data_IF_358646418816
#
_entry.id   IF_358646418816
#
_cell.length_a   1.000
_cell.length_b   1.000
_cell.length_c   1.000
_cell.angle_alpha   90.00
_cell.angle_beta   90.00
_cell.angle_gamma   90.00
#
_symmetry.space_group_name_H-M   'P 1'
#
loop_
_entity.id
_entity.type
_entity.pdbx_description
1 polymer ?
#
# COMPACT_ATOMS: atom_id res chain seq x y z
N UNK A 1 -71.33 7.07 41.21
CA UNK A 1 -69.87 7.32 40.29
C UNK A 1 -68.45 7.79 40.29
N UNK A 2 -67.87 7.29 40.96
CA UNK A 2 -66.38 7.44 41.21
C UNK A 2 -65.25 7.81 40.14
N UNK A 3 -65.31 8.85 40.26
CA UNK A 3 -64.02 8.86 39.54
C UNK A 3 -62.73 9.23 39.74
N UNK A 4 -61.80 7.83 39.61
CA UNK A 4 -60.36 8.17 39.77
C UNK A 4 -59.24 8.70 38.68
N UNK A 5 -58.73 10.02 38.92
CA UNK A 5 -57.96 9.85 38.18
C UNK A 5 -56.58 9.30 38.30
N UNK A 6 -56.11 8.85 37.00
CA UNK A 6 -54.65 8.21 36.51
C UNK A 6 -53.68 8.63 37.22
N UNK A 7 -52.87 8.28 38.64
CA UNK A 7 -51.16 8.61 39.18
C UNK A 7 -50.01 8.44 37.56
N UNK A 8 -49.73 9.80 37.81
CA UNK A 8 -48.52 10.13 36.97
C UNK A 8 -47.20 9.50 37.59
N UNK A 9 -46.38 8.66 36.61
CA UNK A 9 -45.51 7.58 36.79
C UNK A 9 -44.00 9.01 36.74
N UNK A 10 -43.19 9.01 38.23
CA UNK A 10 -42.17 9.07 38.68
C UNK A 10 -41.28 8.55 37.38
N UNK A 11 -40.97 9.64 36.45
CA UNK A 11 -39.54 9.09 35.75
C UNK A 11 -38.07 9.38 36.83
N UNK A 12 -37.30 8.18 36.61
CA UNK A 12 -36.52 8.38 37.22
C UNK A 12 -35.17 9.34 36.52
N UNK A 13 -34.35 10.07 37.50
CA UNK A 13 -33.47 10.59 36.62
C UNK A 13 -32.44 9.58 36.88
N UNK A 14 -32.10 9.70 35.18
CA UNK A 14 -30.56 8.84 35.06
C UNK A 14 -29.76 9.88 35.42
N UNK A 15 -28.84 9.13 36.87
CA UNK A 15 -27.18 10.00 36.84
C UNK A 15 -27.11 9.42 35.24
N UNK A 16 -26.38 9.93 34.80
CA UNK A 16 -24.93 9.99 33.73
C UNK A 16 -23.93 10.24 34.73
N UNK A 17 -23.42 8.25 34.86
CA UNK A 17 -22.41 8.18 34.83
C UNK A 17 -21.33 8.52 33.46
N UNK A 18 -20.22 9.16 34.14
CA UNK A 18 -19.01 9.90 33.10
C UNK A 18 -18.54 8.45 32.72
N UNK A 19 -18.91 8.27 31.73
CA UNK A 19 -18.27 6.89 31.03
C UNK A 19 -16.99 7.12 30.32
N UNK A 20 -15.82 6.51 31.16
CA UNK A 20 -14.36 6.99 30.69
C UNK A 20 -14.08 6.17 29.74
N UNK A 21 -14.59 5.49 28.98
CA UNK A 21 -14.41 5.48 27.14
C UNK A 21 -14.60 6.76 26.27
N UNK A 22 -15.18 7.71 26.59
CA UNK A 22 -15.15 9.11 26.00
C UNK A 22 -13.96 9.58 26.12
N UNK A 23 -13.19 9.19 27.12
CA UNK A 23 -11.63 10.09 27.37
C UNK A 23 -10.60 9.48 26.02
N UNK A 24 -10.50 8.10 26.10
CA UNK A 24 -9.73 7.23 25.21
C UNK A 24 -10.15 7.66 23.85
N UNK A 25 -11.15 7.56 23.08
CA UNK A 25 -11.48 8.84 21.66
C UNK A 25 -10.92 10.08 21.37
N UNK A 26 -10.84 10.67 22.44
CA UNK A 26 -10.15 11.78 22.48
C UNK A 26 -8.52 11.52 21.96
N UNK A 27 -8.02 10.89 22.70
CA UNK A 27 -6.67 10.53 22.22
C UNK A 27 -6.48 9.47 20.83
N UNK A 28 -7.10 8.87 20.69
CA UNK A 28 -7.35 8.25 19.01
C UNK A 28 -7.40 8.71 18.28
N UNK A 29 -8.45 10.00 18.41
CA UNK A 29 -8.93 10.63 17.35
C UNK A 29 -8.03 11.86 17.41
N UNK A 30 -7.09 12.28 17.52
CA UNK A 30 -6.17 13.22 17.92
C UNK A 30 -4.80 12.51 17.16
N UNK A 31 -4.44 11.42 17.66
CA UNK A 31 -3.82 10.88 16.51
C UNK A 31 -3.86 10.41 15.31
N UNK A 32 -4.76 9.85 15.03
CA UNK A 32 -5.86 9.89 13.51
C UNK A 32 -5.66 11.39 12.79
N UNK A 33 -6.12 12.10 13.46
CA UNK A 33 -5.93 13.46 12.97
C UNK A 33 -4.39 14.01 12.71
N UNK A 34 -3.47 13.66 13.27
CA UNK A 34 -1.94 13.73 13.27
C UNK A 34 -1.40 13.32 11.93
N UNK A 35 -1.91 11.71 11.89
CA UNK A 35 -1.29 10.81 10.61
C UNK A 35 -1.95 11.26 9.81
N UNK A 36 -3.46 11.67 9.45
CA UNK A 36 -4.01 12.09 8.19
C UNK A 36 -2.94 13.62 8.17
N UNK A 37 -3.20 14.50 8.90
CA UNK A 37 -2.53 15.66 8.42
C UNK A 37 -0.91 15.30 8.03
N UNK A 38 0.06 14.22 8.42
CA UNK A 38 0.92 14.08 7.89
C UNK A 38 1.16 13.29 6.68
N UNK A 39 -0.25 12.85 6.40
CA UNK A 39 -0.32 11.90 5.16
C UNK A 39 -0.56 13.19 3.59
N UNK A 40 -1.61 14.28 4.09
CA UNK A 40 -1.74 15.15 3.24
C UNK A 40 -0.32 16.13 3.04
N UNK A 41 -0.02 16.30 3.79
CA UNK A 41 1.40 16.96 3.73
C UNK A 41 2.66 16.35 3.08
N UNK A 42 2.73 15.06 3.05
CA UNK A 42 3.63 14.05 2.43
C UNK A 42 3.03 14.21 0.99
N UNK A 43 1.96 14.32 0.98
CA UNK A 43 0.93 13.84 -0.65
C UNK A 43 1.23 15.54 -1.52
N UNK A 44 1.23 16.26 -0.38
CA UNK A 44 1.41 18.02 -1.23
C UNK A 44 2.83 18.07 -1.67
N UNK A 45 4.13 17.62 -0.79
CA UNK A 45 5.33 17.31 -1.23
C UNK A 45 5.44 16.83 -2.69
N UNK A 46 5.06 15.60 -2.30
CA UNK A 46 5.16 14.61 -3.74
C UNK A 46 4.66 15.76 -5.02
N UNK A 47 3.31 16.13 -4.75
CA UNK A 47 2.95 16.92 -6.26
C UNK A 47 3.48 17.87 -6.56
N UNK A 48 4.42 18.48 -5.64
CA UNK A 48 5.33 19.83 -5.99
C UNK A 48 6.39 19.23 -6.38
N UNK A 49 7.13 18.54 -5.90
CA UNK A 49 8.50 17.88 -6.55
C UNK A 49 8.14 16.95 -7.79
N UNK A 50 6.96 17.06 -7.89
CA UNK A 50 6.29 16.06 -9.32
C UNK A 50 6.07 17.03 -10.75
N UNK A 51 6.77 18.09 -9.94
CA UNK A 51 5.64 19.26 -10.97
C UNK A 51 6.79 19.71 -12.22
N UNK A 52 6.72 19.70 -13.03
CA UNK A 52 7.57 19.48 -14.75
C UNK A 52 8.13 18.31 -14.72
N UNK A 53 7.64 17.17 -13.97
CA UNK A 53 8.65 15.74 -13.95
C UNK A 53 8.63 15.00 -15.64
N UNK A 54 7.56 15.43 -16.38
CA UNK A 54 7.09 14.67 -17.43
C UNK A 54 8.06 15.00 -18.67
N UNK A 55 8.67 16.24 -18.55
CA UNK A 55 9.23 17.22 -19.43
C UNK A 55 10.85 16.57 -19.65
N UNK A 56 11.12 16.21 -21.09
CA UNK A 56 12.23 15.63 -21.48
C UNK A 56 13.46 15.99 -20.74
N UNK A 57 13.97 15.15 -20.24
CA UNK A 57 15.29 15.47 -18.91
C UNK A 57 14.94 15.89 -17.94
N UNK A 58 14.00 16.16 -17.37
CA UNK A 58 13.57 16.70 -16.39
C UNK A 58 14.45 16.28 -14.95
N UNK A 59 14.74 14.56 -15.18
CA UNK A 59 15.38 14.08 -13.81
C UNK A 59 16.09 12.74 -14.84
N UNK A 60 17.31 12.24 -14.49
CA UNK A 60 18.05 11.14 -14.96
C UNK A 60 17.80 9.84 -14.27
N UNK A 61 17.97 10.80 -12.96
CA UNK A 61 17.57 9.12 -11.79
C UNK A 61 16.26 9.55 -10.93
N UNK A 62 15.70 8.90 -10.35
CA UNK A 62 14.69 9.07 -9.29
C UNK A 62 14.82 7.97 -7.99
N UNK A 63 14.82 8.49 -7.10
CA UNK A 63 14.84 7.62 -5.65
C UNK A 63 13.97 7.77 -5.04
N UNK A 64 13.23 6.73 -4.68
CA UNK A 64 11.82 6.50 -4.03
C UNK A 64 12.09 5.45 -3.08
N UNK A 65 10.86 5.53 -1.79
CA UNK A 65 10.47 4.39 -1.68
C UNK A 65 9.36 3.41 -1.69
N UNK A 66 8.92 2.16 -1.32
CA UNK A 66 8.14 1.32 -1.92
C UNK A 66 6.93 1.69 -1.61
N UNK A 67 6.47 2.25 -0.32
CA UNK A 67 5.81 3.41 0.32
C UNK A 67 5.03 4.43 -0.41
N UNK A 68 5.83 5.26 -1.22
CA UNK A 68 5.68 6.15 -1.75
C UNK A 68 5.28 6.24 -3.20
N UNK A 69 5.99 5.26 -3.96
CA UNK A 69 5.72 4.43 -5.29
C UNK A 69 4.29 4.06 -5.57
N UNK A 70 3.79 3.47 -4.35
CA UNK A 70 2.35 2.66 -4.35
C UNK A 70 1.28 4.26 -4.15
N UNK A 71 1.86 5.14 -3.35
CA UNK A 71 0.78 6.30 -3.37
C UNK A 71 0.37 6.90 -4.73
N UNK A 72 1.70 7.04 -5.20
CA UNK A 72 2.09 8.18 -6.21
C UNK A 72 1.93 7.08 -7.72
N UNK A 73 1.74 5.79 -7.70
CA UNK A 73 1.28 4.77 -8.75
C UNK A 73 1.00 5.47 -10.13
N UNK A 74 -0.07 6.00 -9.76
CA UNK A 74 -0.79 6.37 -11.30
C UNK A 74 -0.03 7.65 -11.87
N UNK A 75 0.64 8.25 -11.31
CA UNK A 75 2.13 8.82 -11.70
C UNK A 75 3.59 8.06 -12.30
N UNK A 76 3.78 7.22 -11.66
CA UNK A 76 5.15 6.41 -12.32
C UNK A 76 4.43 5.73 -13.04
N UNK A 77 3.40 4.86 -13.14
CA UNK A 77 3.12 4.61 -14.62
C UNK A 77 3.02 5.21 -15.76
N UNK A 78 2.52 6.34 -15.70
CA UNK A 78 2.45 7.24 -16.75
C UNK A 78 3.71 8.20 -17.50
N UNK A 79 5.10 7.63 -16.76
CA UNK A 79 6.33 8.00 -16.99
C UNK A 79 6.75 5.96 -18.09
N UNK A 80 7.36 6.51 -19.06
CA UNK A 80 8.38 5.16 -19.20
C UNK A 80 9.75 5.20 -18.54
N UNK A 81 9.75 4.49 -18.27
CA UNK A 81 11.46 3.85 -17.36
C UNK A 81 12.38 3.15 -18.13
N UNK A 82 13.58 3.45 -18.23
CA UNK A 82 14.74 3.08 -19.14
C UNK A 82 15.46 1.42 -18.42
N UNK A 83 15.18 1.77 -17.13
CA UNK A 83 15.63 0.83 -15.89
C UNK A 83 14.60 1.10 -14.59
N UNK A 84 14.25 -0.20 -14.00
CA UNK A 84 13.64 -0.16 -13.02
C UNK A 84 14.25 -1.34 -11.86
N UNK A 85 14.98 -0.56 -10.80
CA UNK A 85 15.94 -1.34 -9.63
C UNK A 85 15.12 -0.83 -8.81
N UNK A 86 14.80 -2.59 -8.08
CA UNK A 86 14.13 -2.70 -6.88
C UNK A 86 15.58 -3.44 -5.83
N UNK A 87 15.67 -2.47 -4.91
CA UNK A 87 16.12 -3.01 -3.53
C UNK A 87 15.53 -3.97 -2.73
N UNK A 88 16.23 -4.89 -1.83
CA UNK A 88 15.51 -5.47 -0.90
C UNK A 88 14.28 -6.37 -1.55
N UNK A 89 14.23 -7.15 -3.00
CA UNK A 89 13.60 -7.72 -3.51
C UNK A 89 12.76 -9.04 -2.50
N UNK A 90 13.21 -9.22 -1.61
CA UNK A 90 12.06 -9.96 -0.43
C UNK A 90 11.51 -9.52 -0.12
N UNK A 91 11.39 -8.45 -0.28
CA UNK A 91 10.19 -7.01 0.14
C UNK A 91 8.63 -7.38 -1.12
N UNK A 92 9.16 -7.72 -2.40
CA UNK A 92 7.82 -8.07 -3.57
C UNK A 92 7.63 -9.57 -3.60
N UNK A 93 8.48 -10.57 -3.08
CA UNK A 93 7.98 -12.16 -3.44
C UNK A 93 6.96 -12.32 -2.90
N UNK A 94 5.82 -11.87 -2.80
CA UNK A 94 4.49 -12.31 -2.68
C UNK A 94 3.70 -11.26 -4.21
N UNK A 95 3.72 -12.54 -4.99
CA UNK A 95 2.86 -11.83 -6.19
C UNK A 95 1.42 -11.34 -6.12
N UNK A 96 1.17 -12.00 -4.80
CA UNK A 96 -0.74 -11.95 -4.55
C UNK A 96 -0.96 -10.21 -4.02
N UNK A 97 0.52 -9.49 -3.55
CA UNK A 97 0.57 -8.23 -2.91
C UNK A 97 0.06 -7.00 -3.68
N UNK A 98 -0.53 -6.17 -3.31
CA UNK A 98 -1.19 -4.62 -4.06
C UNK A 98 0.10 -4.65 -4.77
N UNK A 99 1.40 -4.11 -3.60
CA UNK A 99 3.01 -4.10 -4.24
C UNK A 99 3.32 -4.43 -5.48
N UNK A 100 3.65 -5.47 -5.55
CA UNK A 100 3.81 -6.38 -6.82
C UNK A 100 3.08 -5.96 -7.83
N UNK A 101 2.02 -6.44 -7.96
CA UNK A 101 1.16 -5.96 -9.20
C UNK A 101 0.82 -4.89 -9.36
N UNK A 102 1.14 -3.84 -8.56
CA UNK A 102 1.40 -2.34 -8.31
C UNK A 102 2.65 -1.60 -9.62
N UNK A 103 3.42 -2.07 -9.07
CA UNK A 103 5.28 -2.53 -9.62
C UNK A 103 5.23 -3.24 -10.77
N UNK A 104 4.60 -4.21 -11.20
CA UNK A 104 4.44 -5.31 -12.25
C UNK A 104 4.14 -4.42 -13.67
N UNK A 105 3.01 -3.30 -13.37
CA UNK A 105 2.15 -2.41 -14.40
C UNK A 105 3.18 -1.30 -15.19
N UNK A 106 4.35 -1.24 -14.19
CA UNK A 106 5.35 0.18 -14.82
C UNK A 106 5.90 0.13 -16.28
N UNK A 107 5.44 0.89 -17.14
CA UNK A 107 5.94 0.97 -18.57
C UNK A 107 7.90 1.21 -18.10
N UNK A 108 8.65 -0.44 -18.38
CA UNK A 108 10.01 -0.19 -18.01
C UNK A 108 10.93 -1.18 -18.71
N UNK A 109 11.89 -0.99 -19.68
CA UNK A 109 12.29 -1.32 -20.28
C UNK A 109 13.35 -2.61 -19.81
N UNK A 110 13.66 -2.34 -19.02
CA UNK A 110 14.62 -3.27 -18.19
C UNK A 110 14.89 -3.00 -16.70
N UNK A 111 14.26 -4.77 -16.36
CA UNK A 111 14.29 -4.69 -14.52
C UNK A 111 15.06 -4.92 -13.83
N UNK A 112 15.74 -4.92 -12.85
CA UNK A 112 17.17 -5.16 -12.10
C UNK A 112 16.13 -5.55 -10.42
N UNK A 113 16.57 -6.15 -10.36
CA UNK A 113 16.25 -7.10 -8.79
C UNK A 113 17.46 -6.89 -7.56
N UNK A 114 17.69 -6.31 -6.69
CA UNK A 114 18.76 -6.39 -5.59
C UNK A 114 18.23 -7.33 -4.34
N UNK A 115 18.90 -8.48 -4.22
CA UNK A 115 18.77 -8.69 -2.79
C UNK A 115 19.87 -8.95 -1.99
N UNK A 116 19.69 -8.87 -0.38
CA UNK A 116 20.98 -9.52 0.46
C UNK A 116 20.71 -10.77 0.59
N UNK A 117 19.36 -11.14 1.18
CA UNK A 117 19.12 -12.84 1.44
C UNK A 117 19.03 -13.89 -0.10
N UNK A 118 19.14 -14.66 0.73
CA UNK A 118 19.06 -15.99 0.08
C UNK A 118 17.42 -16.19 -0.62
N UNK A 119 17.37 -16.35 -1.61
CA UNK A 119 15.75 -16.72 -1.80
C UNK A 119 15.09 -17.89 -1.05
N UNK A 120 14.59 -17.67 0.05
CA UNK A 120 14.05 -19.14 0.39
C UNK A 120 12.79 -19.53 -0.50
N UNK A 121 13.22 -21.13 -0.24
CA UNK A 121 13.07 -22.37 -1.19
C UNK A 121 11.95 -22.90 -1.81
N UNK A 122 10.97 -21.30 -1.48
CA UNK A 122 9.29 -21.74 -2.34
C UNK A 122 9.77 -21.38 -3.88
N UNK A 123 9.04 -22.18 -4.65
CA UNK A 123 8.93 -22.10 -5.87
C UNK A 123 8.46 -21.16 -6.59
N UNK A 124 7.25 -20.57 -5.71
CA UNK A 124 6.51 -19.75 -5.76
C UNK A 124 7.08 -18.50 -5.73
N UNK A 125 8.05 -18.02 -4.99
CA UNK A 125 8.68 -16.80 -4.92
C UNK A 125 9.80 -16.64 -5.80
N UNK A 126 10.81 -17.74 -5.98
CA UNK A 126 11.52 -17.38 -7.48
C UNK A 126 10.72 -16.96 -8.45
N UNK A 127 9.53 -17.86 -8.64
CA UNK A 127 8.66 -17.29 -10.16
C UNK A 127 8.11 -16.16 -10.15
N UNK A 128 7.54 -15.63 -8.72
CA UNK A 128 7.26 -14.43 -8.74
C UNK A 128 8.29 -13.14 -8.64
N UNK A 129 9.76 -13.55 -8.96
CA UNK A 129 11.05 -12.57 -8.98
C UNK A 129 11.10 -12.82 -10.59
N UNK A 130 10.71 -14.36 -10.83
CA UNK A 130 11.64 -14.34 -12.30
C UNK A 130 10.39 -13.76 -13.18
N UNK A 131 8.89 -13.80 -12.91
CA UNK A 131 7.93 -13.11 -13.84
C UNK A 131 8.02 -11.62 -13.49
N UNK A 132 8.35 -11.34 -12.49
CA UNK A 132 8.67 -9.57 -12.28
C UNK A 132 10.02 -9.03 -13.21
N UNK A 133 10.92 -9.97 -13.83
CA UNK A 133 12.06 -9.45 -14.39
C UNK A 133 11.67 -9.88 -15.71
N UNK A 134 10.74 -10.78 -16.72
CA UNK A 134 10.82 -11.21 -17.37
C UNK A 134 8.71 -11.33 -17.91
N UNK A 135 8.05 -11.03 -17.82
CA UNK A 135 6.46 -10.77 -17.61
C UNK A 135 6.51 -12.09 -18.74
N UNK A 136 6.20 -11.55 -20.54
CA UNK A 136 6.53 -12.39 -21.18
C UNK A 136 6.80 -13.67 -21.46
N UNK A 137 7.91 -13.79 -20.75
CA UNK A 137 8.86 -15.47 -20.79
C UNK A 137 7.60 -16.36 -19.31
N UNK A 138 7.53 -15.38 -18.72
CA UNK A 138 7.09 -16.61 -17.31
C UNK A 138 5.49 -16.29 -17.17
N UNK A 139 5.05 -16.07 -18.61
CA UNK A 139 3.29 -16.15 -18.30
C UNK A 139 2.15 -16.91 -17.23
N UNK A 140 2.67 -17.79 -17.42
CA UNK A 140 2.18 -19.48 -16.95
C UNK A 140 2.83 -20.30 -15.55
N UNK A 141 2.16 -19.60 -14.15
CA UNK A 141 2.68 -20.47 -13.10
C UNK A 141 2.85 -22.29 -13.50
N UNK A 142 2.14 -22.63 -14.56
CA UNK A 142 2.07 -23.88 -14.05
C UNK A 142 3.00 -24.69 -14.82
N UNK A 143 3.39 -23.74 -16.27
CA UNK A 143 4.90 -23.91 -16.95
C UNK A 143 6.12 -23.61 -16.45
N UNK A 144 5.81 -22.74 -15.37
CA UNK A 144 7.24 -23.18 -14.43
C UNK A 144 7.02 -23.79 -13.28
N UNK A 145 6.14 -24.27 -13.14
CA UNK A 145 6.05 -25.63 -12.05
C UNK A 145 6.43 -26.86 -12.77
N UNK A 146 6.21 -26.84 -14.00
CA UNK A 146 6.41 -28.05 -14.41
C UNK A 146 7.69 -28.39 -14.88
N UNK A 147 8.47 -27.10 -15.35
CA UNK A 147 9.93 -27.12 -15.29
C UNK A 147 10.84 -27.36 -14.32
N UNK A 148 10.16 -27.04 -13.34
CA UNK A 148 10.95 -26.99 -11.77
C UNK A 148 10.68 -28.02 -10.63
N UNK A 149 9.42 -29.02 -11.12
CA UNK A 149 8.64 -29.83 -10.12
C UNK A 149 9.69 -31.44 -10.32
N UNK A 150 10.42 -31.31 -12.00
CA UNK A 150 10.93 -32.69 -11.83
C UNK A 150 12.73 -32.22 -12.44
N UNK A 151 13.28 -32.38 -11.17
CA UNK A 151 14.40 -32.16 -11.31
C UNK A 151 15.45 -33.27 -11.88
#
# INVERSE_FOLDING_TARGET
MSNQLPSSPLYPVEEQEDDPLMMFDGQQALVEMLDRARQDRLEELSQLKRHGWTKVNAFHVCITSYKLVLQDAKAFRRKKWKYLILDEAQNIKNFKSQRWQTLLNFHSQRRVLLTGTPLQNSLMELWSLMHFLMPNLFASHQEFREWFSNP
#
